data_IF_504736711241
#
_entry.id   IF_504736711241
#
_cell.length_a   1.000
_cell.length_b   1.000
_cell.length_c   1.000
_cell.angle_alpha   90.00
_cell.angle_beta   90.00
_cell.angle_gamma   90.00
#
_symmetry.space_group_name_H-M   'P 1'
#
loop_
_entity.id
_entity.type
_entity.pdbx_description
1 polymer ?
#
# COMPACT_ATOMS: atom_id res chain seq x y z
N UNK A 1 18.15 -3.20 -21.81
CA UNK A 1 17.36 -4.22 -20.80
C UNK A 1 16.69 -4.80 -21.76
N UNK A 2 16.72 -6.23 -21.98
CA UNK A 2 16.34 -7.08 -23.16
C UNK A 2 15.00 -7.44 -22.63
N UNK A 3 14.42 -7.50 -21.27
CA UNK A 3 13.42 -7.47 -21.40
C UNK A 3 12.49 -6.92 -21.31
N UNK A 4 11.16 -7.36 -21.68
CA UNK A 4 9.85 -6.49 -21.96
C UNK A 4 9.51 -6.14 -20.71
N UNK A 5 9.22 -7.17 -19.68
CA UNK A 5 8.92 -6.69 -18.42
C UNK A 5 9.88 -6.61 -17.64
N UNK A 6 10.28 -5.65 -16.86
CA UNK A 6 10.91 -4.68 -15.48
C UNK A 6 10.18 -5.17 -14.76
N UNK A 7 10.90 -5.75 -13.56
CA UNK A 7 10.35 -6.09 -12.28
C UNK A 7 11.72 -6.03 -11.06
N UNK A 8 11.43 -5.23 -10.16
CA UNK A 8 12.35 -4.96 -9.26
C UNK A 8 13.24 -6.87 -8.68
N UNK A 9 12.14 -8.06 -8.99
CA UNK A 9 12.06 -9.30 -8.33
C UNK A 9 13.54 -9.96 -9.22
N UNK A 10 13.66 -9.03 -10.52
CA UNK A 10 14.50 -9.65 -11.58
C UNK A 10 16.11 -9.52 -10.70
N UNK A 11 15.97 -8.90 -9.86
CA UNK A 11 17.22 -8.25 -9.34
C UNK A 11 17.54 -8.99 -8.17
N UNK A 12 16.67 -9.90 -7.51
CA UNK A 12 16.84 -10.12 -5.87
C UNK A 12 17.69 -11.17 -6.48
N UNK A 13 18.49 -12.29 -7.16
CA UNK A 13 19.12 -13.27 -7.28
C UNK A 13 20.55 -12.42 -7.58
N UNK A 14 20.54 -11.38 -7.96
CA UNK A 14 22.22 -10.48 -8.27
C UNK A 14 22.69 -10.07 -6.65
N UNK A 15 21.64 -9.55 -6.08
CA UNK A 15 22.06 -9.32 -4.80
C UNK A 15 22.96 -9.98 -3.59
N UNK A 16 22.37 -11.45 -3.84
CA UNK A 16 23.39 -12.40 -2.67
C UNK A 16 25.42 -12.14 -3.25
N UNK A 17 24.88 -12.26 -4.68
CA UNK A 17 26.26 -12.20 -5.14
C UNK A 17 27.34 -10.65 -5.08
N UNK A 18 26.68 -9.93 -5.36
CA UNK A 18 26.89 -8.19 -5.28
C UNK A 18 27.33 -8.35 -3.60
N UNK A 19 26.55 -9.22 -2.41
CA UNK A 19 27.41 -8.90 -0.94
C UNK A 19 28.34 -10.08 -0.62
N UNK A 20 28.67 -10.87 -1.32
CA UNK A 20 29.30 -11.79 -1.52
C UNK A 20 30.79 -11.17 -1.62
N UNK A 21 30.87 -10.21 -2.75
CA UNK A 21 31.52 -9.53 -3.21
C UNK A 21 32.02 -8.13 -2.52
N UNK A 22 31.38 -7.74 -1.80
CA UNK A 22 31.65 -6.46 -0.85
C UNK A 22 31.88 -7.00 0.21
N UNK A 23 31.08 -8.01 0.55
CA UNK A 23 31.89 -8.81 2.34
C UNK A 23 33.36 -8.79 2.00
N UNK A 24 33.50 -9.71 0.94
CA UNK A 24 35.44 -10.20 0.83
C UNK A 24 36.13 -9.18 1.24
N UNK A 25 35.87 -7.86 0.08
CA UNK A 25 36.56 -6.74 -0.03
C UNK A 25 36.53 -5.99 1.79
N UNK A 26 35.52 -5.94 2.03
CA UNK A 26 35.13 -5.16 3.43
C UNK A 26 36.32 -6.30 4.30
N UNK A 27 36.16 -7.62 4.23
CA UNK A 27 37.48 -8.38 5.19
C UNK A 27 38.38 -8.75 4.67
N UNK A 28 39.17 -8.21 3.37
CA UNK A 28 40.03 -7.84 3.26
C UNK A 28 40.89 -6.63 3.96
N UNK A 29 40.09 -5.48 3.81
CA UNK A 29 40.65 -4.04 4.10
C UNK A 29 40.58 -4.24 5.86
N UNK A 30 39.79 -4.84 6.64
CA UNK A 30 39.80 -5.29 7.95
C UNK A 30 40.69 -5.83 8.45
N UNK A 31 41.24 -6.80 7.32
CA UNK A 31 42.60 -7.80 8.15
C UNK A 31 43.63 -7.05 7.15
N UNK A 32 43.72 -6.08 6.33
CA UNK A 32 45.11 -5.43 6.68
C UNK A 32 45.53 -4.33 7.46
N UNK A 33 44.27 -3.41 7.94
CA UNK A 33 43.83 -2.54 9.28
C UNK A 33 45.00 -3.63 10.52
N UNK A 34 44.57 -4.69 10.48
CA UNK A 34 45.06 -5.40 11.82
C UNK A 34 46.42 -5.66 11.72
N UNK A 35 47.17 -5.85 10.75
CA UNK A 35 48.48 -5.83 10.22
C UNK A 35 49.13 -4.51 11.44
N UNK A 36 48.96 -3.28 11.07
CA UNK A 36 48.99 -1.76 11.45
C UNK A 36 49.78 -1.76 12.66
N UNK A 37 50.92 -1.75 13.03
CA UNK A 37 51.12 -1.36 14.97
C UNK A 37 50.59 -0.43 15.00
N UNK A 38 50.09 0.51 14.85
CA UNK A 38 49.47 1.89 15.20
C UNK A 38 48.02 1.78 15.56
N UNK A 39 47.33 2.06 16.98
CA UNK A 39 45.83 2.16 17.17
C UNK A 39 45.05 1.89 18.02
N UNK A 40 44.61 1.37 18.74
CA UNK A 40 43.81 0.03 18.77
C UNK A 40 42.56 -0.51 17.64
N UNK A 41 43.00 -1.64 16.98
CA UNK A 41 42.69 -2.20 15.34
C UNK A 41 40.92 -2.52 15.76
N UNK A 42 40.62 -2.33 17.33
CA UNK A 42 39.33 -2.97 17.39
C UNK A 42 38.54 -1.77 17.39
N UNK A 43 39.11 -0.47 17.29
CA UNK A 43 38.10 0.63 17.65
C UNK A 43 37.48 1.20 16.10
N UNK A 44 38.82 1.21 15.05
CA UNK A 44 38.45 0.92 13.55
C UNK A 44 37.71 0.13 13.24
N UNK A 45 37.62 -1.37 13.37
CA UNK A 45 36.75 -2.43 12.57
C UNK A 45 35.20 -1.96 13.82
N UNK A 46 35.35 -1.86 14.95
CA UNK A 46 33.97 -1.43 15.80
C UNK A 46 33.78 -0.11 14.93
N UNK A 47 33.93 0.56 14.07
CA UNK A 47 33.20 2.05 13.72
C UNK A 47 33.40 1.17 12.09
N UNK A 48 33.79 0.64 11.40
CA UNK A 48 33.28 0.24 9.84
C UNK A 48 31.77 -1.06 10.26
N UNK A 49 32.09 -1.45 11.63
CA UNK A 49 30.56 -2.29 11.41
C UNK A 49 29.88 -1.59 12.02
N UNK A 50 29.94 -0.52 13.04
CA UNK A 50 28.86 0.43 13.43
C UNK A 50 28.42 1.31 11.95
N UNK A 51 29.75 1.78 10.97
CA UNK A 51 28.87 2.95 9.74
C UNK A 51 28.35 1.84 8.91
N UNK A 52 28.53 0.25 8.84
CA UNK A 52 27.18 -0.56 7.42
C UNK A 52 25.85 -0.89 8.74
N UNK A 53 26.30 -1.51 9.80
CA UNK A 53 24.92 -1.01 10.75
C UNK A 53 24.31 -0.16 11.09
N UNK A 54 24.56 0.86 11.32
CA UNK A 54 23.69 1.85 11.65
C UNK A 54 22.44 2.26 10.22
N UNK A 55 23.10 2.77 9.14
CA UNK A 55 22.09 2.65 8.36
C UNK A 55 21.06 1.98 7.54
N UNK A 56 21.48 0.37 7.94
CA UNK A 56 20.54 -1.00 7.60
C UNK A 56 19.97 -0.65 8.58
N UNK A 57 20.25 -0.40 9.65
CA UNK A 57 18.75 -0.83 11.18
C UNK A 57 18.16 0.24 10.91
N UNK A 58 18.26 1.69 11.13
CA UNK A 58 17.49 2.32 10.53
C UNK A 58 16.45 2.37 9.09
N UNK A 59 16.91 1.57 8.16
CA UNK A 59 16.03 1.49 6.94
C UNK A 59 15.40 0.46 7.62
N UNK A 60 15.52 -0.63 7.54
CA UNK A 60 14.56 -1.98 8.56
C UNK A 60 13.89 -1.34 9.13
N UNK A 61 13.87 -0.64 10.41
CA UNK A 61 12.78 0.24 11.03
C UNK A 61 11.75 0.67 10.49
N UNK A 62 12.73 2.05 9.57
CA UNK A 62 11.52 2.62 8.34
C UNK A 62 10.70 2.20 7.73
N UNK A 63 11.25 1.32 6.82
CA UNK A 63 10.74 0.24 5.90
C UNK A 63 9.44 -0.75 6.33
N UNK A 64 10.21 -1.02 7.71
CA UNK A 64 9.54 -2.17 8.26
C UNK A 64 8.06 -1.53 9.15
N UNK A 65 8.19 -0.45 10.01
CA UNK A 65 7.12 -0.10 10.86
C UNK A 65 6.66 1.03 10.41
N UNK A 66 7.15 2.09 9.22
CA UNK A 66 6.81 3.30 9.03
C UNK A 66 6.14 3.45 7.98
N UNK A 67 6.89 3.01 7.06
CA UNK A 67 6.79 3.18 5.22
C UNK A 67 5.37 2.38 5.10
N UNK A 68 4.44 2.58 4.33
CA UNK A 68 3.35 1.66 3.72
C UNK A 68 2.77 0.64 4.53
N UNK A 69 2.64 0.99 5.70
CA UNK A 69 2.17 0.32 6.77
C UNK A 69 0.91 0.29 7.03
N UNK A 70 0.04 1.38 6.63
CA UNK A 70 -1.57 2.03 6.33
C UNK A 70 -2.44 0.91 5.88
N UNK A 71 -2.00 0.12 5.20
CA UNK A 71 -2.80 -0.55 4.70
C UNK A 71 -2.96 -1.75 5.57
N UNK A 72 -1.90 -2.22 6.31
CA UNK A 72 -2.41 -3.43 7.31
C UNK A 72 -3.07 -2.70 8.76
N UNK A 73 -2.89 -1.31 9.19
CA UNK A 73 -3.55 -0.91 10.15
C UNK A 73 -5.16 -0.39 9.48
N UNK A 74 -5.56 -0.36 8.74
CA UNK A 74 -6.79 -0.31 7.77
C UNK A 74 -7.46 -1.55 7.54
N UNK A 75 -7.19 -2.34 7.82
CA UNK A 75 -7.79 -3.89 7.51
C UNK A 75 -7.62 -4.42 9.05
N UNK A 76 -7.20 -3.91 9.84
CA UNK A 76 -7.28 -3.99 10.97
C UNK A 76 -8.51 -3.13 11.58
N UNK A 77 -8.60 -1.87 11.23
CA UNK A 77 -9.41 -1.07 11.58
C UNK A 77 -11.02 -1.76 11.41
N UNK A 78 -11.29 -1.90 10.10
CA UNK A 78 -12.53 -2.85 9.36
C UNK A 78 -12.79 -3.89 9.92
N UNK A 79 -11.94 -4.61 10.63
CA UNK A 79 -11.94 -5.94 11.79
C UNK A 79 -12.63 -5.30 12.82
N UNK A 80 -12.08 -4.34 13.70
CA UNK A 80 -12.64 -3.44 14.97
C UNK A 80 -14.34 -3.31 14.61
N UNK A 81 -14.56 -2.83 13.22
CA UNK A 81 -15.67 -1.89 13.18
C UNK A 81 -16.69 -3.39 12.53
N UNK A 82 -16.24 -4.30 12.01
CA UNK A 82 -16.97 -5.55 11.83
C UNK A 82 -17.90 -6.47 12.98
N UNK A 83 -16.76 -6.11 14.18
CA UNK A 83 -17.82 -6.32 15.50
C UNK A 83 -18.74 -5.35 16.11
N UNK A 84 -18.82 -4.10 15.45
CA UNK A 84 -19.94 -3.32 15.84
C UNK A 84 -20.61 -3.09 15.12
N UNK A 85 -20.59 -3.67 13.94
CA UNK A 85 -21.93 -3.34 12.98
C UNK A 85 -22.33 -4.75 12.27
N UNK A 86 -23.28 -5.63 12.37
CA UNK A 86 -23.62 -6.60 11.47
C UNK A 86 -23.50 -6.77 9.75
N UNK A 87 -23.08 -7.43 9.23
CA UNK A 87 -22.80 -7.39 7.65
C UNK A 87 -22.22 -5.83 7.63
N UNK A 88 -21.01 -5.31 7.63
CA UNK A 88 -20.66 -4.48 6.54
C UNK A 88 -20.54 -4.74 5.14
N UNK A 89 -20.88 -3.68 4.04
CA UNK A 89 -20.16 -4.13 2.73
C UNK A 89 -19.37 -2.68 2.55
N UNK A 90 -18.00 -3.12 2.33
CA UNK A 90 -16.77 -1.99 2.01
C UNK A 90 -16.23 -2.23 0.87
N UNK A 91 -16.04 -0.83 0.19
CA UNK A 91 -15.31 -0.62 -1.40
C UNK A 91 -14.03 0.15 -1.26
N UNK A 92 -13.62 -0.46 -1.50
CA UNK A 92 -11.90 -0.52 -1.97
C UNK A 92 -11.76 0.59 -2.85
N UNK A 93 -11.52 1.89 -2.69
CA UNK A 93 -11.23 2.73 -4.41
C UNK A 93 -9.46 3.00 -3.79
N UNK A 94 -9.08 1.89 -4.14
CA UNK A 94 -7.65 2.12 -4.22
C UNK A 94 -6.80 1.17 -5.41
N UNK A 95 -5.44 1.40 -5.54
CA UNK A 95 -4.73 0.67 -6.46
C UNK A 95 -5.23 -0.77 -5.96
N UNK A 96 -4.96 -1.85 -7.47
CA UNK A 96 -5.43 -3.56 -6.85
C UNK A 96 -4.07 -3.66 -6.23
N UNK A 97 -4.64 -4.56 -5.36
CA UNK A 97 -3.50 -5.43 -4.18
C UNK A 97 -2.53 -4.57 -3.03
N UNK A 98 -3.19 -3.31 -3.00
CA UNK A 98 -3.11 -2.19 -1.90
C UNK A 98 -3.55 -2.78 -0.40
N UNK A 99 -4.01 -4.07 -0.38
CA UNK A 99 -4.89 -4.39 0.80
C UNK A 99 -4.64 -6.09 0.97
N UNK A 100 -4.36 -6.16 2.08
CA UNK A 100 -4.15 -7.76 2.37
C UNK A 100 -5.48 -8.84 2.12
N UNK A 101 -6.59 -7.58 2.49
CA UNK A 101 -8.30 -8.08 2.04
C UNK A 101 -8.37 -9.56 3.09
N UNK A 102 -9.57 -10.27 2.50
CA UNK A 102 -9.97 -11.46 3.66
C UNK A 102 -8.81 -11.86 4.34
N UNK A 103 -7.72 -12.20 3.84
CA UNK A 103 -6.33 -12.83 4.24
C UNK A 103 -5.93 -12.24 5.46
N UNK A 104 -6.46 -11.05 6.44
CA UNK A 104 -6.30 -10.26 7.46
C UNK A 104 -7.59 -10.34 7.92
N UNK A 105 -8.85 -9.85 7.40
CA UNK A 105 -9.78 -9.63 8.00
C UNK A 105 -10.54 -11.08 8.42
N UNK A 106 -10.37 -12.26 7.61
CA UNK A 106 -10.92 -13.14 8.67
C UNK A 106 -12.17 -13.85 8.81
N UNK A 107 -13.32 -12.85 7.93
CA UNK A 107 -14.63 -12.89 8.21
C UNK A 107 -15.54 -12.68 6.76
N UNK A 108 -16.54 -13.12 7.00
CA UNK A 108 -17.15 -13.18 5.58
C UNK A 108 -18.18 -12.17 5.50
N UNK A 109 -17.83 -11.13 5.03
CA UNK A 109 -18.16 -9.43 4.61
C UNK A 109 -18.58 -8.99 3.94
N UNK A 110 -19.56 -8.45 2.98
CA UNK A 110 -19.19 -8.00 1.85
C UNK A 110 -18.07 -7.20 1.55
N UNK A 111 -17.24 -7.64 0.23
CA UNK A 111 -16.07 -6.06 0.01
C UNK A 111 -15.83 -6.29 -1.49
N UNK A 112 -15.68 -5.70 -1.43
CA UNK A 112 -15.10 -4.74 -3.51
C UNK A 112 -14.39 -3.70 -4.11
N UNK A 113 -13.30 -4.50 -4.22
CA UNK A 113 -12.27 -3.65 -5.18
C UNK A 113 -11.98 -3.27 -5.97
N UNK A 114 -11.39 -2.90 -6.90
CA UNK A 114 -10.72 -2.35 -8.04
C UNK A 114 -10.16 -3.28 -8.74
N UNK A 115 -10.64 -4.03 -10.05
CA UNK A 115 -10.05 -5.51 -10.27
C UNK A 115 -9.18 -4.63 -11.87
N UNK A 116 -7.81 -5.08 -11.45
CA UNK A 116 -6.68 -4.78 -12.43
C UNK A 116 -6.44 -6.37 -13.36
N UNK A 117 -7.44 -6.73 -14.44
CA UNK A 117 -7.14 -7.52 -14.84
C UNK A 117 -6.31 -7.35 -16.29
N UNK A 118 -5.56 -8.70 -16.45
CA UNK A 118 -4.77 -8.73 -17.61
C UNK A 118 -5.21 -8.41 -18.89
N UNK A 119 -5.17 -7.77 -19.79
CA UNK A 119 -5.48 -7.92 -21.16
C UNK A 119 -5.41 -9.63 -21.90
N UNK A 120 -6.42 -10.68 -21.37
CA UNK A 120 -6.16 -11.59 -21.87
C UNK A 120 -7.11 -11.85 -23.54
N UNK A 121 -7.66 -10.92 -23.48
CA UNK A 121 -8.06 -11.00 -25.04
C UNK A 121 -7.39 -10.30 -26.10
N UNK A 122 -6.58 -9.82 -26.08
CA UNK A 122 -5.61 -8.84 -26.86
C UNK A 122 -6.60 -7.55 -27.68
N UNK A 123 -7.42 -6.85 -26.65
CA UNK A 123 -7.78 -6.50 -27.18
C UNK A 123 -7.14 -4.90 -27.35
N UNK A 124 -7.40 -4.10 -28.64
CA UNK A 124 -6.80 -2.35 -28.65
C UNK A 124 -7.46 -1.88 -27.66
N UNK A 125 -6.53 -1.04 -27.18
CA UNK A 125 -6.07 -0.17 -26.11
C UNK A 125 -7.10 -0.76 -24.89
N UNK A 126 -7.26 -1.64 -24.80
CA UNK A 126 -7.59 -2.30 -23.51
C UNK A 126 -7.37 -1.79 -22.50
N UNK A 127 -8.11 -1.11 -21.17
CA UNK A 127 -7.83 -0.24 -20.27
C UNK A 127 -8.89 -1.14 -19.04
N UNK A 128 -7.66 -1.81 -18.03
CA UNK A 128 -8.48 -2.40 -16.63
C UNK A 128 -9.97 -1.75 -15.96
N UNK A 129 -10.51 -2.62 -14.84
CA UNK A 129 -11.40 -1.00 -13.97
C UNK A 129 -10.80 -0.04 -13.31
N UNK A 130 -9.39 -0.43 -12.88
CA UNK A 130 -8.17 0.16 -11.97
C UNK A 130 -8.04 1.89 -13.11
N UNK A 131 -8.14 1.22 -14.15
CA UNK A 131 -7.41 2.31 -15.01
C UNK A 131 -8.42 3.64 -15.54
N UNK A 132 -9.26 2.56 -15.89
CA UNK A 132 -10.46 3.47 -16.17
C UNK A 132 -11.02 3.84 -14.90
N UNK A 133 -11.48 3.78 -13.33
CA UNK A 133 -11.53 4.26 -12.50
C UNK A 133 -10.34 5.78 -12.18
N UNK A 134 -9.48 5.58 -12.44
CA UNK A 134 -8.36 6.24 -12.38
C UNK A 134 -8.69 7.83 -13.32
N UNK A 135 -8.90 7.55 -14.34
CA UNK A 135 -9.28 8.66 -15.86
C UNK A 135 -9.85 9.40 -14.99
N UNK A 136 -11.33 8.65 -14.81
CA UNK A 136 -12.19 9.68 -14.13
C UNK A 136 -13.18 9.14 -13.42
N UNK A 137 -12.75 9.22 -11.90
CA UNK A 137 -13.12 8.47 -10.86
C UNK A 137 -14.41 8.77 -10.15
N UNK A 138 -14.80 10.00 -10.78
CA UNK A 138 -16.19 10.73 -10.48
C UNK A 138 -17.73 10.02 -11.48
N UNK A 139 -17.36 10.35 -12.54
CA UNK A 139 -18.25 9.28 -13.79
C UNK A 139 -17.96 7.97 -13.40
N UNK A 140 -17.12 6.72 -13.25
CA UNK A 140 -16.94 5.83 -12.35
C UNK A 140 -17.78 5.68 -11.46
N UNK A 141 -18.08 6.09 -10.12
CA UNK A 141 -19.12 6.14 -9.41
C UNK A 141 -20.24 6.58 -9.48
N UNK A 142 -20.57 7.49 -10.70
CA UNK A 142 -21.47 7.78 -11.10
C UNK A 142 -22.10 6.49 -11.87
N UNK A 143 -21.51 6.02 -12.98
CA UNK A 143 -22.13 4.90 -13.74
C UNK A 143 -22.43 3.38 -12.91
N UNK A 144 -21.62 2.80 -11.80
CA UNK A 144 -21.71 2.25 -10.96
C UNK A 144 -22.54 2.29 -10.09
N UNK A 145 -22.80 3.48 -9.26
CA UNK A 145 -23.87 3.51 -8.21
C UNK A 145 -25.46 4.75 -8.76
N UNK A 146 -25.42 4.84 -9.52
CA UNK A 146 -26.64 6.01 -10.02
C UNK A 146 -27.23 4.66 -10.51
N UNK A 147 -29.03 5.09 -9.36
CA UNK A 147 -30.29 4.80 -9.74
C UNK A 147 -30.23 3.38 -10.30
N UNK A 148 -30.12 2.08 -9.67
CA UNK A 148 -30.54 0.98 -9.82
C UNK A 148 -32.00 1.24 -8.74
N UNK A 149 -33.22 1.31 -9.27
CA UNK A 149 -34.23 2.03 -8.25
C UNK A 149 -34.06 1.93 -7.05
N UNK A 150 -34.36 3.54 -6.44
CA UNK A 150 -34.62 3.23 -4.87
C UNK A 150 -34.92 2.29 -4.10
N UNK A 151 -35.23 0.72 -4.37
CA UNK A 151 -35.29 -0.24 -4.24
C UNK A 151 -33.82 -1.00 -3.16
N UNK A 152 -32.89 -0.56 -4.24
CA UNK A 152 -31.56 -1.64 -3.67
C UNK A 152 -30.81 -0.82 -2.95
N UNK A 153 -31.22 0.10 -1.92
CA UNK A 153 -30.49 0.76 -1.06
C UNK A 153 -29.21 -0.60 -0.48
N UNK A 154 -29.60 -1.95 -0.30
CA UNK A 154 -28.53 -3.20 -0.21
C UNK A 154 -27.22 -2.82 -1.11
N UNK A 155 -27.12 -2.09 -2.47
CA UNK A 155 -25.98 -2.23 -2.96
C UNK A 155 -25.04 -1.05 -2.78
N UNK A 156 -25.13 -0.07 -2.05
CA UNK A 156 -24.71 0.98 -1.54
C UNK A 156 -23.75 0.31 -0.85
N UNK A 157 -22.37 1.20 -0.94
CA UNK A 157 -21.28 0.34 0.07
C UNK A 157 -21.16 1.23 1.94
N UNK A 158 -21.20 0.32 2.43
CA UNK A 158 -21.91 1.12 4.13
C UNK A 158 -20.64 1.76 4.23
N UNK A 159 -19.03 1.31 4.12
CA UNK A 159 -18.01 1.76 3.83
C UNK A 159 -17.19 2.13 3.07
N UNK A 160 -15.96 3.42 2.55
CA UNK A 160 -15.48 3.49 1.59
C UNK A 160 -13.90 3.93 1.96
N UNK A 161 -12.93 3.12 1.38
CA UNK A 161 -11.78 3.00 1.94
C UNK A 161 -10.84 3.02 0.72
N UNK A 162 -10.33 4.61 1.05
CA UNK A 162 -9.42 5.16 -0.01
C UNK A 162 -7.81 5.82 0.66
N UNK A 163 -7.07 6.22 -0.33
CA UNK A 163 -6.16 6.94 -0.35
C UNK A 163 -6.48 8.71 -0.08
N UNK A 164 -6.19 9.10 0.99
CA UNK A 164 -6.87 10.64 1.14
C UNK A 164 -6.40 11.92 -0.33
N UNK A 165 -5.56 11.37 -1.77
CA UNK A 165 -5.31 11.78 -2.88
C UNK A 165 -6.72 11.81 -3.53
N UNK A 166 -7.54 10.77 -3.03
CA UNK A 166 -8.51 10.43 -4.18
C UNK A 166 -10.05 11.37 -3.33
N UNK A 167 -9.84 11.96 -2.34
CA UNK A 167 -10.86 12.04 -1.35
C UNK A 167 -11.38 13.87 -2.31
N UNK A 168 -10.55 14.50 -2.40
CA UNK A 168 -11.07 15.74 -3.56
C UNK A 168 -11.70 15.80 -4.54
N UNK A 169 -11.39 13.85 -5.37
CA UNK A 169 -11.62 13.73 -6.69
C UNK A 169 -13.43 13.71 -6.54
N UNK A 170 -13.34 12.99 -5.63
CA UNK A 170 -14.86 12.25 -5.26
C UNK A 170 -15.76 13.22 -4.56
N UNK A 171 -15.24 14.43 -3.54
CA UNK A 171 -15.98 15.45 -2.77
C UNK A 171 -17.67 15.52 -3.13
N UNK A 172 -18.32 15.72 -4.39
CA UNK A 172 -19.51 15.81 -4.45
C UNK A 172 -20.26 14.52 -4.09
N UNK A 173 -19.88 12.95 -4.65
CA UNK A 173 -20.29 11.86 -4.54
C UNK A 173 -20.63 11.87 -2.49
N UNK A 174 -19.46 11.60 -2.28
CA UNK A 174 -19.60 11.57 -0.48
C UNK A 174 -20.38 12.66 -0.30
N UNK A 175 -20.88 14.06 -0.51
CA UNK A 175 -21.39 14.57 0.24
C UNK A 175 -23.43 14.01 -0.55
N UNK A 176 -23.20 14.00 -1.28
CA UNK A 176 -24.88 13.26 -2.07
C UNK A 176 -25.02 11.92 -1.42
N UNK A 177 -24.10 11.19 -0.80
CA UNK A 177 -24.61 10.35 -0.16
C UNK A 177 -24.38 10.17 1.27
N UNK A 178 -23.97 11.32 1.83
CA UNK A 178 -23.88 11.65 3.31
C UNK A 178 -22.63 10.90 3.86
N UNK A 179 -21.50 10.48 3.09
CA UNK A 179 -20.33 9.98 4.08
C UNK A 179 -19.64 11.09 4.72
N UNK A 180 -19.17 10.47 6.04
CA UNK A 180 -18.30 11.14 6.22
C UNK A 180 -16.81 10.44 6.47
N UNK A 181 -15.55 11.03 7.11
CA UNK A 181 -14.29 10.39 7.45
C UNK A 181 -15.09 10.09 8.98
N UNK A 182 -14.72 8.43 8.94
CA UNK A 182 -15.02 7.72 10.33
C UNK A 182 -13.16 7.83 10.80
N UNK A 183 -12.07 7.52 9.86
CA UNK A 183 -11.18 7.12 10.58
C UNK A 183 -10.36 7.56 9.79
N UNK A 184 -8.78 7.96 10.16
CA UNK A 184 -7.73 8.41 9.05
C UNK A 184 -6.04 7.67 9.77
N UNK A 185 -5.73 6.90 8.82
CA UNK A 185 -4.52 5.99 9.02
C UNK A 185 -3.49 6.52 8.25
N UNK A 186 -1.95 6.80 8.78
CA UNK A 186 -1.28 7.29 8.29
C UNK A 186 -0.68 6.15 7.38
N UNK A 187 0.21 6.32 5.81
CA UNK A 187 0.28 5.46 5.30
C UNK A 187 1.71 5.45 5.16
N UNK A 188 2.18 6.67 4.86
CA UNK A 188 3.85 6.66 4.27
C UNK A 188 4.19 8.07 4.07
N UNK A 189 5.63 8.77 4.35
CA UNK A 189 5.85 9.79 3.93
C UNK A 189 6.40 9.96 2.32
N UNK A 190 6.43 8.70 1.97
CA UNK A 190 7.25 9.17 0.48
C UNK A 190 5.77 8.48 -0.31
N UNK A 191 5.14 9.61 -1.23
CA UNK A 191 3.89 9.02 -1.70
C UNK A 191 3.73 9.03 -3.06
N UNK A 192 2.82 8.81 -4.33
CA UNK A 192 3.15 8.72 -5.46
C UNK A 192 1.72 9.29 -5.52
N UNK A 193 1.17 9.07 -7.35
CA UNK A 193 0.01 10.34 -7.42
C UNK A 193 -1.17 9.44 -6.98
N UNK A 194 -1.63 8.09 -6.98
CA UNK A 194 -2.75 7.15 -6.98
C UNK A 194 -1.91 6.44 -5.00
N UNK A 195 -1.24 6.67 -4.38
CA UNK A 195 -0.90 6.31 -2.27
C UNK A 195 -0.48 7.43 -2.28
N UNK A 196 -1.16 8.47 -1.48
CA UNK A 196 -1.06 9.73 -0.60
C UNK A 196 -0.72 8.73 0.72
N UNK A 197 -0.49 10.34 1.70
CA UNK A 197 0.27 9.86 2.81
C UNK A 197 -0.41 9.18 4.43
N UNK A 198 -2.09 9.27 3.91
CA UNK A 198 -3.10 8.76 4.24
C UNK A 198 -3.71 8.10 3.57
N UNK A 199 -4.45 7.18 4.40
CA UNK A 199 -5.86 6.25 4.29
C UNK A 199 -7.24 6.59 5.08
N UNK A 200 -7.90 7.01 4.04
CA UNK A 200 -9.11 7.64 4.43
C UNK A 200 -10.56 6.69 4.85
N UNK A 201 -11.08 6.35 5.47
CA UNK A 201 -12.19 5.26 5.98
C UNK A 201 -13.46 6.23 5.91
N UNK A 202 -14.48 6.04 4.81
CA UNK A 202 -15.61 7.11 4.94
C UNK A 202 -16.76 5.94 5.44
N UNK A 203 -17.57 6.20 6.23
CA UNK A 203 -19.23 5.61 6.81
C UNK A 203 -20.34 6.47 6.23
N UNK A 204 -20.86 5.82 5.84
CA UNK A 204 -22.26 6.28 5.72
C UNK A 204 -22.78 7.23 6.74
N UNK A 205 -23.44 8.09 6.81
CA UNK A 205 -24.45 8.39 8.25
C UNK A 205 -25.51 7.56 7.68
N UNK A 206 -25.69 6.79 8.74
CA UNK A 206 -27.04 5.84 9.02
C UNK A 206 -27.82 6.70 9.82
N UNK A 207 -28.72 7.95 9.23
CA UNK A 207 -29.43 8.32 10.33
C UNK A 207 -30.31 7.72 10.71
N UNK A 208 -30.41 7.34 11.69
CA UNK A 208 -30.80 7.06 13.46
C UNK A 208 -32.23 6.37 13.04
#
# INVERSE_FOLDING_TARGET
SCLSHKEFRFLLPIVPLCLCIGADHIAQYLSAQTKKKDETPTKRIVGVLLFLFLPSLLMVIFLGLVHQRGPLDAIDSIRKLIHKHPNPHVLYLMPCHSTPYYSHVHQNISMQFLTCEPNLKLEKDYLDEADKFDQDPLLWLKNNFKNRNKVDDFHMPSHIMMFDVLSPKIKTFLGEYKYHICQRIFNSYIVDDRRSKYIEIFCKNIDS
#
